data_IF_067489715754
#
_entry.id   IF_067489715754
#
_cell.length_a   1.000
_cell.length_b   1.000
_cell.length_c   1.000
_cell.angle_alpha   90.00
_cell.angle_beta   90.00
_cell.angle_gamma   90.00
#
_symmetry.space_group_name_H-M   'P 1'
#
loop_
_entity.id
_entity.type
_entity.pdbx_description
1 polymer ?
#
# COMPACT_ATOMS: atom_id res chain seq x y z
N UNK A 1 5.64 11.93 -16.59
CA UNK A 1 4.97 11.84 -15.34
C UNK A 1 6.69 12.53 -15.15
N UNK A 2 6.89 13.91 -14.08
CA UNK A 2 8.08 14.00 -13.65
C UNK A 2 7.68 13.76 -12.62
N UNK A 3 9.38 13.12 -11.95
CA UNK A 3 9.78 12.20 -11.00
C UNK A 3 9.16 13.21 -9.84
N UNK A 4 9.00 12.84 -8.62
CA UNK A 4 8.24 13.41 -7.46
C UNK A 4 9.04 13.14 -6.45
N UNK A 5 10.46 14.00 -6.09
CA UNK A 5 11.27 13.68 -4.90
C UNK A 5 10.79 14.38 -3.57
N UNK A 6 10.68 13.38 -2.99
CA UNK A 6 10.21 13.16 -1.22
C UNK A 6 11.40 13.14 -0.06
N UNK A 7 10.83 13.54 0.91
CA UNK A 7 11.62 13.72 2.04
C UNK A 7 11.32 12.44 2.82
N UNK A 8 12.33 11.71 4.05
CA UNK A 8 11.69 10.22 4.39
C UNK A 8 10.52 10.93 5.62
N UNK A 9 10.43 12.21 5.71
CA UNK A 9 9.07 12.58 6.66
C UNK A 9 7.68 12.43 5.91
N UNK A 10 7.91 13.19 4.48
CA UNK A 10 7.30 12.79 4.10
C UNK A 10 6.28 11.47 3.24
N UNK A 11 7.20 10.65 3.11
CA UNK A 11 6.92 8.97 3.14
C UNK A 11 6.70 8.67 4.45
N UNK A 12 7.07 8.91 5.14
CA UNK A 12 6.51 8.34 6.43
C UNK A 12 5.19 8.99 7.02
N UNK A 13 4.90 9.99 6.35
CA UNK A 13 3.41 10.23 6.59
C UNK A 13 2.48 9.85 5.67
N UNK A 14 3.10 10.39 4.57
CA UNK A 14 1.92 9.40 3.06
C UNK A 14 1.98 8.24 3.43
N UNK A 15 2.76 6.72 3.66
CA UNK A 15 2.73 5.83 3.90
C UNK A 15 2.08 5.37 5.53
N UNK A 16 1.98 6.14 6.26
CA UNK A 16 1.83 5.77 7.96
C UNK A 16 2.94 4.96 8.38
N UNK A 17 4.33 4.83 8.41
CA UNK A 17 5.20 4.22 8.64
C UNK A 17 5.98 4.95 9.62
N UNK A 18 6.05 4.39 10.69
CA UNK A 18 7.26 4.82 11.68
C UNK A 18 8.74 5.41 10.95
N UNK A 19 9.15 6.88 11.11
CA UNK A 19 10.13 7.47 10.76
C UNK A 19 11.07 6.81 10.18
N UNK A 20 12.20 5.97 11.75
CA UNK A 20 13.21 5.51 11.77
C UNK A 20 13.00 4.10 11.17
N UNK A 21 11.91 3.12 11.34
CA UNK A 21 11.48 2.05 10.51
C UNK A 21 11.50 2.14 9.10
N UNK A 22 10.95 3.09 8.47
CA UNK A 22 10.80 4.01 6.71
C UNK A 22 12.33 4.21 6.80
N UNK A 23 13.26 4.83 7.67
CA UNK A 23 14.40 5.30 7.10
C UNK A 23 15.49 4.02 7.11
N UNK A 24 15.69 3.21 7.58
CA UNK A 24 16.12 1.99 7.90
C UNK A 24 15.89 1.40 6.60
N UNK A 25 14.68 0.76 5.96
CA UNK A 25 14.39 0.37 5.07
C UNK A 25 14.41 0.56 3.73
N UNK A 26 14.69 2.07 3.84
CA UNK A 26 14.70 2.92 2.43
C UNK A 26 16.43 3.20 2.39
N UNK A 27 16.99 3.20 3.29
CA UNK A 27 18.74 3.15 3.14
C UNK A 27 18.81 2.13 2.91
N UNK A 28 18.70 0.52 3.18
CA UNK A 28 18.79 -0.61 2.40
C UNK A 28 18.26 -0.81 1.42
N UNK A 29 16.90 -0.30 0.46
CA UNK A 29 16.84 -0.11 -0.71
C UNK A 29 17.52 0.75 -1.55
N UNK A 30 17.90 1.72 -1.28
CA UNK A 30 18.98 2.51 -2.06
C UNK A 30 20.50 2.47 -2.41
N UNK A 31 20.48 0.98 -1.41
CA UNK A 31 22.24 0.72 -1.36
C UNK A 31 22.20 -0.49 -2.64
N UNK A 32 20.46 -1.59 -2.44
CA UNK A 32 20.39 -2.51 -3.68
C UNK A 32 20.09 -1.69 -4.79
N UNK A 33 19.73 -1.11 -5.08
CA UNK A 33 18.66 -0.39 -5.99
C UNK A 33 18.84 1.60 -5.88
N UNK A 34 19.76 2.02 -6.68
CA UNK A 34 20.40 3.26 -6.50
C UNK A 34 19.17 4.30 -7.05
N UNK A 35 18.80 3.38 -7.49
CA UNK A 35 17.41 4.83 -8.41
C UNK A 35 16.38 5.29 -7.31
N UNK A 36 16.23 4.51 -6.74
CA UNK A 36 15.50 5.03 -5.01
C UNK A 36 15.51 6.21 -4.84
N UNK A 37 17.08 6.44 -4.47
CA UNK A 37 17.83 7.71 -3.74
C UNK A 37 18.43 8.76 -4.95
N UNK A 38 17.85 9.86 -5.28
CA UNK A 38 18.88 11.08 -5.58
C UNK A 38 18.65 12.23 -5.16
N UNK A 39 19.59 12.80 -5.01
CA UNK A 39 20.31 14.52 -4.80
C UNK A 39 20.04 14.08 -3.33
N UNK A 40 19.83 13.60 -2.80
CA UNK A 40 19.77 13.00 -0.87
C UNK A 40 18.23 12.77 -0.88
N UNK A 41 17.57 12.99 -1.73
CA UNK A 41 15.71 12.39 -1.85
C UNK A 41 15.73 11.44 -2.17
N UNK A 42 14.00 10.61 -2.08
CA UNK A 42 13.69 9.77 -2.13
C UNK A 42 12.70 9.48 -3.54
N UNK A 43 12.41 9.01 -4.73
CA UNK A 43 11.88 8.56 -5.50
C UNK A 43 10.62 8.33 -5.56
N UNK A 44 9.65 9.10 -5.54
CA UNK A 44 8.58 8.28 -4.99
C UNK A 44 8.32 7.02 -6.07
N UNK A 45 8.29 7.51 -7.09
CA UNK A 45 7.75 6.02 -8.11
C UNK A 45 8.84 5.14 -7.98
N UNK A 46 9.67 4.72 -7.63
CA UNK A 46 10.60 3.73 -7.58
C UNK A 46 10.45 3.16 -5.93
N UNK A 47 10.35 3.99 -5.01
CA UNK A 47 9.85 3.76 -3.59
C UNK A 47 8.46 2.67 -3.74
N UNK A 48 7.44 3.44 -4.47
CA UNK A 48 6.19 2.52 -4.57
C UNK A 48 6.31 0.76 -5.95
N UNK A 49 7.52 1.15 -6.93
CA UNK A 49 7.54 -0.11 -7.64
C UNK A 49 8.51 -1.14 -6.86
N UNK A 50 8.98 -0.50 -5.48
CA UNK A 50 10.08 -1.43 -5.22
C UNK A 50 8.83 -2.55 -3.95
N UNK A 51 7.94 -1.62 -3.45
CA UNK A 51 7.11 -2.49 -2.04
C UNK A 51 5.84 -2.24 -2.72
N UNK A 52 5.55 -2.66 -4.00
CA UNK A 52 3.84 -3.11 -4.52
C UNK A 52 3.68 -4.52 -4.33
N UNK A 53 2.56 -5.03 -3.88
CA UNK A 53 2.57 -6.47 -3.57
C UNK A 53 1.81 -6.74 -5.15
N UNK A 54 1.62 -6.20 -6.41
CA UNK A 54 0.81 -6.16 -7.50
C UNK A 54 2.37 -6.32 -8.93
N UNK A 55 2.25 -6.66 -9.84
CA UNK A 55 2.82 -6.20 -11.02
C UNK A 55 2.04 -5.00 -11.21
N UNK A 56 0.88 -4.50 -11.75
CA UNK A 56 0.15 -3.78 -11.65
C UNK A 56 1.03 -2.25 -11.65
N UNK A 57 1.11 -1.03 -12.36
CA UNK A 57 1.34 0.22 -12.14
C UNK A 57 0.24 0.86 -11.34
N UNK A 58 1.03 1.31 -10.22
CA UNK A 58 -0.16 2.37 -9.20
C UNK A 58 0.53 3.64 -9.27
N UNK A 59 -0.75 4.69 -9.51
CA UNK A 59 -0.62 5.73 -9.64
C UNK A 59 -0.69 6.40 -8.47
N UNK A 60 0.20 6.78 -7.35
CA UNK A 60 0.06 7.35 -6.47
C UNK A 60 1.26 8.78 -6.04
N UNK A 61 1.06 9.88 -5.69
CA UNK A 61 1.01 11.00 -5.39
C UNK A 61 1.36 11.40 -3.94
N UNK A 62 1.70 12.66 -3.98
CA UNK A 62 1.97 12.65 -2.15
C UNK A 62 0.32 12.82 -1.17
N UNK A 63 -0.55 13.28 -1.85
CA UNK A 63 -2.04 13.37 -1.43
C UNK A 63 -2.43 12.38 -1.70
N UNK A 64 -2.64 11.38 -2.05
CA UNK A 64 -2.51 9.39 -2.21
C UNK A 64 -3.43 9.27 -0.86
N UNK A 65 -4.40 9.00 -0.22
CA UNK A 65 -4.30 8.76 1.41
C UNK A 65 -3.89 7.32 1.47
N UNK A 66 -3.61 6.89 1.92
CA UNK A 66 -3.18 5.14 2.52
C UNK A 66 -3.89 5.31 3.76
N UNK A 67 -4.13 3.60 3.79
CA UNK A 67 -4.91 3.40 5.02
C UNK A 67 -3.91 2.28 5.83
N UNK A 68 -3.64 2.32 6.85
CA UNK A 68 -3.09 0.82 7.62
C UNK A 68 -4.33 -0.39 7.41
N UNK A 69 -3.64 -1.88 8.07
CA UNK A 69 -4.40 -2.68 7.51
C UNK A 69 -5.59 -2.45 8.56
N UNK A 70 -5.70 -1.90 9.94
CA UNK A 70 -6.23 -1.28 10.92
C UNK A 70 -7.59 -0.67 10.45
N UNK A 71 -7.80 0.64 9.62
CA UNK A 71 -8.34 1.21 9.00
C UNK A 71 -9.11 0.26 7.48
N UNK A 72 -8.46 0.00 6.71
CA UNK A 72 -8.65 -1.27 5.84
C UNK A 72 -10.03 -2.42 6.52
N UNK A 73 -9.74 -2.48 7.55
CA UNK A 73 -10.92 -3.50 8.01
C UNK A 73 -11.76 -3.32 8.55
N UNK A 74 -11.78 -1.57 9.21
CA UNK A 74 -13.19 -0.98 9.60
C UNK A 74 -13.63 -0.75 8.36
N UNK A 75 -13.25 -0.39 7.77
CA UNK A 75 -14.16 0.19 6.77
C UNK A 75 -14.17 -0.63 5.76
N UNK A 76 -14.47 -2.14 5.63
CA UNK A 76 -14.70 -2.88 4.86
C UNK A 76 -15.56 -3.12 5.81
N UNK A 77 -15.51 -3.42 7.24
CA UNK A 77 -16.99 -4.28 8.17
C UNK A 77 -18.13 -2.79 7.77
N UNK A 78 -18.03 -1.87 7.88
CA UNK A 78 -18.73 -1.07 7.39
C UNK A 78 -19.36 -0.99 6.28
N UNK A 79 -18.53 -0.94 5.02
CA UNK A 79 -19.12 -1.09 3.44
C UNK A 79 -20.00 -2.95 3.31
N UNK A 80 -19.66 -3.93 3.96
CA UNK A 80 -19.17 -5.10 3.16
C UNK A 80 -19.55 -5.91 4.21
N UNK A 81 -18.64 -6.11 5.41
CA UNK A 81 -18.93 -7.04 6.44
C UNK A 81 -17.39 -7.69 7.15
N UNK A 82 -16.98 -8.05 8.27
CA UNK A 82 -16.37 -8.00 9.39
C UNK A 82 -15.65 -9.30 8.43
N UNK A 83 -15.73 -10.56 7.84
CA UNK A 83 -15.44 -11.56 7.65
C UNK A 83 -14.38 -11.17 5.91
N UNK A 84 -14.58 -9.97 5.73
CA UNK A 84 -13.92 -9.71 4.64
C UNK A 84 -12.36 -9.56 4.37
N UNK A 85 -12.11 -9.14 5.59
CA UNK A 85 -10.56 -8.02 6.11
C UNK A 85 -9.52 -9.45 5.80
N UNK A 86 -9.53 -10.49 6.50
CA UNK A 86 -8.91 -11.74 6.44
C UNK A 86 -8.51 -12.31 4.99
N UNK A 87 -9.76 -12.23 4.11
CA UNK A 87 -9.31 -12.31 2.63
C UNK A 87 -8.31 -11.00 1.53
N UNK A 88 -8.73 -10.09 2.05
CA UNK A 88 -7.91 -9.03 1.72
C UNK A 88 -6.27 -9.23 2.17
N UNK A 89 -6.28 -8.99 3.30
CA UNK A 89 -4.85 -9.54 4.07
C UNK A 89 -4.35 -10.82 3.07
N UNK A 90 -5.15 -12.00 3.16
CA UNK A 90 -4.41 -13.02 2.26
C UNK A 90 -4.22 -12.49 0.80
N UNK A 91 -4.97 -12.18 -0.16
CA UNK A 91 -5.02 -11.60 -1.05
C UNK A 91 -3.76 -10.84 -1.55
N UNK A 92 -3.57 -9.77 -0.69
CA UNK A 92 -2.04 -8.78 -0.72
C UNK A 92 -0.78 -9.70 -0.33
N UNK A 93 -0.88 -11.15 0.74
CA UNK A 93 0.46 -11.43 0.74
C UNK A 93 0.82 -12.63 -0.27
N UNK A 94 -0.42 -12.79 -1.20
CA UNK A 94 -0.46 -13.23 -2.78
C UNK A 94 0.20 -12.35 -3.70
N UNK A 95 0.26 -10.91 -3.88
CA UNK A 95 0.30 -10.27 -5.00
C UNK A 95 -1.04 -10.25 -5.44
N UNK A 96 -2.28 -10.84 -4.85
CA UNK A 96 -3.67 -10.34 -5.91
C UNK A 96 -4.08 -9.73 -5.48
N UNK A 97 -3.97 -8.41 -4.40
CA UNK A 97 -4.36 -7.22 -4.10
C UNK A 97 -3.53 -6.29 -4.14
N UNK A 98 -3.48 -4.52 -4.58
CA UNK A 98 -2.55 -3.48 -4.80
C UNK A 98 -2.50 -3.05 -3.41
N UNK A 99 -1.33 -3.18 -2.61
CA UNK A 99 -0.76 -2.77 -1.65
C UNK A 99 0.90 -2.02 -1.60
N UNK A 100 0.99 -2.03 -0.51
CA UNK A 100 2.40 -1.11 -0.64
C UNK A 100 3.27 -2.37 0.54
N UNK A 101 3.86 -3.17 0.78
CA UNK A 101 4.80 -3.50 2.18
C UNK A 101 5.90 -3.54 2.00
N UNK A 102 5.41 -2.59 3.49
CA UNK A 102 7.28 -2.10 3.98
C UNK A 102 7.22 -3.13 5.51
N UNK A 103 8.15 -3.66 5.70
CA UNK A 103 8.84 -5.19 6.53
C UNK A 103 7.24 -6.01 6.23
N UNK A 104 6.84 -5.81 8.04
CA UNK A 104 5.69 -7.33 7.86
C UNK A 104 4.54 -6.21 7.51
N UNK A 105 4.28 -5.04 7.42
CA UNK A 105 3.15 -4.09 7.40
C UNK A 105 2.43 -3.79 5.91
N UNK A 106 1.10 -3.97 5.78
CA UNK A 106 0.46 -3.31 4.33
C UNK A 106 0.58 -1.82 4.52
N UNK A 107 0.24 -1.38 3.42
CA UNK A 107 -0.67 0.32 3.15
C UNK A 107 -1.36 -0.27 1.97
N UNK A 108 -2.33 0.48 2.02
CA UNK A 108 -3.56 0.36 0.89
C UNK A 108 -3.90 1.59 0.57
N UNK A 109 -3.37 2.04 -0.77
CA UNK A 109 -4.40 3.33 -0.98
C UNK A 109 -5.72 2.94 -0.92
N UNK A 110 -6.00 4.26 -0.48
CA UNK A 110 -7.91 4.28 -0.52
C UNK A 110 -8.71 4.62 -1.89
N UNK A 111 -7.92 5.19 -2.95
CA UNK A 111 -8.97 5.45 -3.62
C UNK A 111 -8.93 3.50 -4.79
N UNK A 112 -7.90 3.10 -4.72
CA UNK A 112 -7.56 1.63 -4.89
C UNK A 112 -8.53 0.42 -4.12
N UNK A 113 -8.78 0.58 -2.97
CA UNK A 113 -9.80 -0.44 -2.36
C UNK A 113 -11.04 0.44 -2.51
N UNK A 114 -11.83 1.64 -2.66
CA UNK A 114 -12.70 1.82 -3.21
C UNK A 114 -13.23 1.42 -4.38
N UNK A 115 -11.93 1.22 -5.79
CA UNK A 115 -12.24 1.03 -6.78
C UNK A 115 -12.43 -0.63 -6.68
N UNK A 116 -12.04 -1.25 -6.25
CA UNK A 116 -12.12 -2.98 -5.60
C UNK A 116 -13.62 -2.81 -5.03
N UNK A 117 -14.22 -2.58 -4.74
CA UNK A 117 -15.38 -2.78 -3.52
C UNK A 117 -16.17 -2.29 -4.99
N UNK A 118 -16.31 -1.31 -5.36
CA UNK A 118 -17.22 -0.85 -6.60
C UNK A 118 -16.97 -1.91 -7.69
N UNK A 119 -16.06 -2.84 -8.47
CA UNK A 119 -15.87 -3.59 -8.97
C UNK A 119 -16.23 -4.92 -8.66
N UNK A 120 -16.44 -4.97 -7.47
CA UNK A 120 -16.96 -6.24 -6.40
C UNK A 120 -15.57 -7.35 -6.36
N UNK A 121 -15.00 -6.85 -6.76
CA UNK A 121 -13.35 -7.93 -6.62
C UNK A 121 -13.12 -8.51 -5.06
N UNK A 122 -13.67 -7.59 -4.14
CA UNK A 122 -13.91 -8.17 -3.13
C UNK A 122 -15.09 -8.54 -2.66
N UNK A 123 -15.59 -9.61 -2.75
CA UNK A 123 -16.81 -10.00 -2.23
C UNK A 123 -16.69 -11.01 -1.01
N UNK A 124 -18.02 -10.96 -0.44
CA UNK A 124 -18.36 -12.06 0.84
C UNK A 124 -18.77 -12.87 0.11
N UNK A 125 -18.84 -13.76 0.03
CA UNK A 125 -19.39 -15.15 -0.73
C UNK A 125 -19.78 -15.62 0.79
N UNK A 126 -21.05 -15.41 1.30
CA UNK A 126 -21.92 -16.24 2.17
C UNK A 126 -21.80 -17.63 1.45
N UNK A 127 -21.35 -19.05 2.51
CA UNK A 127 -21.31 -19.88 2.12
C UNK A 127 -22.81 -20.33 2.44
N UNK A 128 -23.30 -20.27 1.45
CA UNK A 128 -24.89 -20.78 1.29
C UNK A 128 -24.77 -22.02 1.85
N UNK A 129 -25.83 -21.92 3.27
CA UNK A 129 -25.97 -23.77 3.63
C UNK A 129 -27.54 -23.36 2.61
N UNK A 130 -26.84 -24.41 1.73
CA UNK A 130 -27.57 -25.70 0.77
C UNK A 130 -28.21 -26.66 1.77
#
# INVERSE_FOLDING_TARGET
>A
MTPVYCTIEQLSALFKVDYSSLLGMLHQDAKNHPQVKKFNRYVLSEVVNLHKTTPEPMQIDLDTPFLTLYEVRDLLAEKIGPMVYSTVLRKAAKGEFPALKFGDTYRVPLPILIRCIQEQRISYRSRGHK
#
